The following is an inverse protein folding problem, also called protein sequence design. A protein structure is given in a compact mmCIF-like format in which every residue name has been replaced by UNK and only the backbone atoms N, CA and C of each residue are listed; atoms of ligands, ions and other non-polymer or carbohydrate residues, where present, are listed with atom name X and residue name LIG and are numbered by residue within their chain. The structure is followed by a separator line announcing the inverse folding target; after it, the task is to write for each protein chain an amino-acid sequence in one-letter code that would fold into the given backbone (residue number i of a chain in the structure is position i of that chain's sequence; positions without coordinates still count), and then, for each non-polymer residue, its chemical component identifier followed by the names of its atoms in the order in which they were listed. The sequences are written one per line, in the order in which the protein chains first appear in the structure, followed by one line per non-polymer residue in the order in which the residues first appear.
data_IF_438484791472
#
_entry.id   IF_438484791472
#
_cell.length_a   1.000
_cell.length_b   1.000
_cell.length_c   1.000
_cell.angle_alpha   90.00
_cell.angle_beta   90.00
_cell.angle_gamma   90.00
#
_symmetry.space_group_name_H-M   'P 1'
#
loop_
_entity.id
_entity.type
_entity.pdbx_description
1 polymer ?
#
# COMPACT_ATOMS: atom_id res chain seq x y z
N UNK A 1 51.11 -13.77 -27.40
CA UNK A 1 50.08 -14.72 -27.13
C UNK A 1 49.02 -14.47 -26.82
N UNK A 2 47.75 -14.78 -26.88
CA UNK A 2 46.87 -13.90 -27.10
C UNK A 2 45.70 -14.38 -26.12
N UNK A 3 44.98 -13.81 -24.47
CA UNK A 3 44.04 -14.17 -24.16
C UNK A 3 43.01 -13.77 -23.69
N UNK A 4 42.14 -14.32 -24.48
CA UNK A 4 40.79 -12.99 -24.66
C UNK A 4 39.63 -14.06 -23.97
N UNK A 5 39.52 -13.28 -22.16
CA UNK A 5 38.71 -14.11 -21.36
C UNK A 5 38.30 -13.10 -20.33
N UNK A 6 38.54 -11.94 -20.66
CA UNK A 6 37.98 -10.96 -19.58
C UNK A 6 36.97 -10.16 -19.93
N UNK A 7 35.98 -10.59 -20.51
CA UNK A 7 34.77 -9.88 -20.89
C UNK A 7 33.22 -10.85 -20.67
N UNK A 8 33.28 -11.67 -19.98
CA UNK A 8 32.09 -12.46 -18.96
C UNK A 8 31.95 -12.31 -17.58
N UNK A 9 32.24 -11.24 -17.01
CA UNK A 9 31.75 -11.00 -15.79
C UNK A 9 30.77 -9.94 -15.53
N UNK A 10 30.34 -8.73 -16.55
CA UNK A 10 29.70 -7.79 -15.94
C UNK A 10 28.24 -7.89 -16.29
N UNK A 11 27.83 -8.85 -17.30
CA UNK A 11 26.58 -9.25 -17.82
C UNK A 11 25.27 -9.78 -16.83
N UNK A 12 26.41 -10.56 -15.78
CA UNK A 12 24.69 -11.50 -15.15
C UNK A 12 24.26 -10.47 -13.99
N UNK A 13 25.31 -9.83 -13.04
CA UNK A 13 24.39 -9.37 -11.81
C UNK A 13 23.38 -8.67 -12.36
N UNK A 14 23.42 -7.72 -13.37
CA UNK A 14 21.88 -7.40 -13.46
C UNK A 14 20.99 -7.68 -13.59
N UNK A 15 20.77 -9.35 -13.53
CA UNK A 15 19.44 -9.90 -13.80
C UNK A 15 18.97 -10.81 -13.20
N UNK A 16 19.51 -10.87 -12.07
CA UNK A 16 19.30 -11.42 -10.62
C UNK A 16 18.94 -10.84 -8.77
N UNK A 17 18.75 -9.02 -9.55
CA UNK A 17 18.44 -7.74 -8.90
C UNK A 17 16.72 -7.52 -8.63
N UNK A 18 16.18 -7.86 -9.82
CA UNK A 18 14.55 -7.76 -9.50
C UNK A 18 13.82 -8.65 -8.59
N UNK A 19 13.65 -8.31 -7.61
CA UNK A 19 12.84 -8.64 -6.19
C UNK A 19 11.43 -8.13 -7.06
N UNK A 20 10.46 -8.61 -7.29
CA UNK A 20 9.17 -7.82 -7.70
C UNK A 20 8.90 -6.98 -6.26
N UNK A 21 9.14 -5.89 -5.75
CA UNK A 21 8.45 -4.82 -4.83
C UNK A 21 6.62 -5.15 -4.56
N UNK A 22 6.33 -6.40 -4.38
CA UNK A 22 4.71 -6.18 -4.27
C UNK A 22 4.44 -4.67 -3.67
N UNK A 23 4.21 -3.89 -4.43
CA UNK A 23 3.52 -3.02 -4.24
C UNK A 23 2.47 -2.65 -3.67
N UNK A 24 1.98 -2.34 -2.60
CA UNK A 24 0.64 -1.87 -1.82
C UNK A 24 0.09 -1.48 -3.17
N UNK A 25 -1.34 -2.79 -2.82
CA UNK A 25 -2.44 -2.38 -3.60
C UNK A 25 -3.31 -1.15 -3.50
N UNK A 26 -3.25 -0.37 -4.46
CA UNK A 26 -3.60 1.27 -4.62
C UNK A 26 -5.25 1.49 -5.23
N UNK A 27 -6.42 1.83 -4.08
CA UNK A 27 -7.63 1.72 -4.90
C UNK A 27 -7.87 3.39 -4.44
N UNK A 28 -8.70 3.93 -5.67
CA UNK A 28 -8.90 5.02 -5.46
C UNK A 28 -10.45 5.21 -5.46
N UNK A 29 -10.95 5.90 -4.28
CA UNK A 29 -12.35 5.88 -3.41
C UNK A 29 -12.30 7.28 -4.03
N UNK A 30 -14.14 7.43 -3.97
CA UNK A 30 -14.46 8.74 -3.92
C UNK A 30 -15.94 8.35 -3.57
N UNK A 31 -15.89 9.52 -3.29
CA UNK A 31 -17.30 10.15 -1.85
C UNK A 31 -18.72 10.41 -2.50
N UNK A 32 -19.70 10.89 -1.99
CA UNK A 32 -21.04 11.50 -2.36
C UNK A 32 -20.89 13.07 -3.06
N UNK A 33 -19.69 13.51 -2.20
CA UNK A 33 -19.68 14.56 -3.32
C UNK A 33 -18.63 15.06 -4.09
N UNK A 34 -18.00 13.71 -5.18
CA UNK A 34 -17.04 13.84 -6.31
C UNK A 34 -15.53 13.68 -5.88
N UNK A 35 -15.36 13.95 -4.49
CA UNK A 35 -13.80 14.11 -3.80
C UNK A 35 -13.46 12.80 -3.84
N UNK A 36 -12.16 12.68 -4.07
CA UNK A 36 -11.84 11.31 -4.36
C UNK A 36 -10.03 11.05 -3.64
N UNK A 37 -9.52 9.84 -3.14
CA UNK A 37 -8.53 9.84 -2.49
C UNK A 37 -7.85 8.55 -2.67
N UNK A 38 -6.84 8.29 -2.86
CA UNK A 38 -6.09 7.23 -3.62
C UNK A 38 -5.55 6.55 -1.85
N UNK A 39 -6.47 5.52 -1.79
CA UNK A 39 -6.00 4.86 -0.43
C UNK A 39 -5.09 3.15 -0.49
N UNK A 40 -4.21 3.08 0.28
CA UNK A 40 -3.26 2.39 0.20
C UNK A 40 -3.08 1.08 0.88
N UNK A 41 -3.15 -0.18 0.36
CA UNK A 41 -3.77 -1.50 0.90
C UNK A 41 -2.10 -1.68 1.90
N UNK A 42 -2.33 -1.86 3.33
CA UNK A 42 -1.42 -3.02 4.26
C UNK A 42 -2.16 -3.73 5.08
N UNK A 43 -1.25 -4.71 5.65
CA UNK A 43 -1.52 -5.52 6.60
C UNK A 43 -0.20 -5.47 7.55
N UNK A 44 -0.69 -5.54 8.90
CA UNK A 44 -0.17 -6.00 10.24
C UNK A 44 -0.68 -7.45 10.69
N UNK A 45 0.39 -7.83 11.24
CA UNK A 45 0.44 -9.24 12.33
C UNK A 45 0.05 -9.17 13.38
N UNK A 46 -1.34 -9.42 13.91
CA UNK A 46 -1.56 -9.12 15.31
C UNK A 46 -1.41 -11.19 15.74
N UNK A 47 -0.85 -11.48 16.50
CA UNK A 47 -0.35 -12.84 17.15
C UNK A 47 -0.92 -13.84 16.00
N UNK A 48 -0.30 -13.54 14.99
CA UNK A 48 -0.58 -14.72 13.98
C UNK A 48 -1.88 -14.58 12.83
N UNK A 49 -2.90 -13.51 13.03
CA UNK A 49 -3.89 -12.77 12.14
C UNK A 49 -3.33 -11.95 11.75
N UNK A 50 -3.05 -12.07 10.44
CA UNK A 50 -2.83 -11.42 9.13
C UNK A 50 -4.47 -9.93 9.17
N UNK A 51 -4.07 -8.96 9.81
CA UNK A 51 -5.33 -7.64 9.19
C UNK A 51 -4.73 -7.13 8.30
N UNK A 52 -5.54 -7.02 7.17
CA UNK A 52 -5.72 -6.36 5.81
C UNK A 52 -6.15 -5.00 6.45
N UNK A 53 -5.99 -3.26 6.04
CA UNK A 53 -6.35 -2.13 6.25
C UNK A 53 -6.28 -1.51 4.72
N UNK A 54 -6.58 -0.33 4.72
CA UNK A 54 -6.53 0.54 3.87
C UNK A 54 -6.64 2.00 4.61
N UNK A 55 -5.19 2.93 3.81
CA UNK A 55 -4.82 4.16 4.55
C UNK A 55 -4.38 4.85 3.50
N UNK A 56 -4.93 6.23 3.70
CA UNK A 56 -4.92 7.45 3.33
C UNK A 56 -4.61 8.53 4.29
N UNK A 57 -3.95 9.84 3.44
CA UNK A 57 -3.08 10.62 4.38
C UNK A 57 -2.28 10.61 5.30
N UNK A 58 -1.66 12.10 6.06
CA UNK A 58 -0.77 12.05 6.96
C UNK A 58 -1.28 12.67 8.26
N UNK A 59 -0.62 12.91 9.27
CA UNK A 59 -0.97 13.40 10.41
C UNK A 59 -1.43 12.90 11.70
N UNK A 60 -1.85 13.53 12.33
CA UNK A 60 -2.66 12.29 13.70
C UNK A 60 -3.63 11.64 13.16
N UNK A 61 -3.63 10.67 13.69
CA UNK A 61 -4.40 8.82 13.52
C UNK A 61 -5.17 8.69 13.55
N UNK A 62 -6.22 8.47 12.80
CA UNK A 62 -7.88 8.22 13.41
C UNK A 62 -7.67 6.66 12.46
N UNK A 63 -8.46 5.70 13.44
CA UNK A 63 -8.74 4.27 12.91
C UNK A 63 -9.70 4.04 12.99
N UNK A 64 -10.77 4.02 11.71
CA UNK A 64 -11.85 3.03 11.80
C UNK A 64 -12.00 1.43 12.04
N UNK A 65 -12.88 1.47 12.71
CA UNK A 65 -13.95 -0.28 13.17
C UNK A 65 -14.50 -0.52 12.37
N UNK A 66 -14.85 -1.35 11.46
CA UNK A 66 -15.89 -1.69 11.29
C UNK A 66 -16.63 -2.66 12.12
N UNK A 67 -18.10 -2.81 11.98
CA UNK A 67 -18.81 -4.18 12.51
C UNK A 67 -18.64 -5.45 11.59
N UNK A 68 -19.20 -6.49 12.12
CA UNK A 68 -19.36 -7.81 12.09
C UNK A 68 -19.85 -8.32 10.41
N UNK A 69 -20.22 -7.38 9.91
CA UNK A 69 -21.13 -7.60 8.30
C UNK A 69 -20.57 -5.87 7.50
N UNK A 70 -19.51 -5.42 8.37
CA UNK A 70 -19.22 -4.66 7.40
C UNK A 70 -17.57 -4.57 6.99
N UNK A 71 -17.01 -4.46 5.23
CA UNK A 71 -15.81 -4.08 5.50
C UNK A 71 -15.52 -2.75 5.76
N UNK A 72 -13.82 -2.62 5.53
CA UNK A 72 -13.49 -1.34 5.94
C UNK A 72 -14.19 -0.14 4.85
N UNK A 73 -14.65 -0.80 3.44
CA UNK A 73 -14.77 0.68 2.71
C UNK A 73 -16.30 1.04 3.07
N UNK A 74 -17.25 0.85 4.40
CA UNK A 74 -18.16 1.39 5.17
C UNK A 74 -17.68 2.75 5.30
N UNK A 75 -16.09 3.20 5.48
CA UNK A 75 -15.78 4.37 6.07
C UNK A 75 -15.06 5.19 4.83
N UNK A 76 -15.51 4.97 3.62
CA UNK A 76 -14.61 5.46 2.46
C UNK A 76 -14.77 7.20 2.30
N UNK A 77 -16.45 7.29 2.72
CA UNK A 77 -16.75 8.66 2.80
C UNK A 77 -16.16 9.76 3.77
N UNK A 78 -15.87 9.20 4.69
CA UNK A 78 -15.06 9.57 6.04
C UNK A 78 -13.86 9.55 5.95
N UNK A 79 -13.38 8.49 4.86
CA UNK A 79 -11.88 8.32 4.66
C UNK A 79 -11.51 9.53 4.16
N UNK A 80 -12.31 10.02 2.94
CA UNK A 80 -12.16 11.22 1.73
C UNK A 80 -12.12 12.58 2.58
N UNK A 81 -12.92 12.82 3.11
CA UNK A 81 -12.99 13.78 4.13
C UNK A 81 -12.14 14.11 5.10
N UNK A 82 -11.68 12.83 5.87
CA UNK A 82 -10.52 13.45 6.41
C UNK A 82 -8.98 13.03 6.31
N UNK A 83 -8.92 12.55 5.35
CA UNK A 83 -7.45 12.74 4.90
C UNK A 83 -6.45 13.45 4.11
N UNK A 84 -6.99 14.81 4.66
CA UNK A 84 -6.82 16.19 3.84
C UNK A 84 -5.46 15.99 5.49
N UNK A 85 -6.13 16.11 6.31
CA UNK A 85 -5.44 16.52 7.83
C UNK A 85 -5.28 15.78 8.59
N UNK A 86 -5.35 14.46 8.64
CA UNK A 86 -5.31 12.89 9.28
C UNK A 86 -5.05 11.92 8.47
N UNK A 87 -3.82 11.10 9.21
CA UNK A 87 -3.82 9.17 8.61
C UNK A 87 -4.90 8.58 9.22
N UNK A 88 -6.00 8.31 7.82
CA UNK A 88 -6.94 7.83 8.05
C UNK A 88 -6.51 5.91 8.25
N UNK A 89 -7.10 5.39 8.75
CA UNK A 89 -7.17 3.62 8.56
C UNK A 89 -8.34 3.02 8.97
N UNK A 90 -8.72 2.16 8.15
CA UNK A 90 -9.86 1.43 8.32
C UNK A 90 -9.57 -0.21 7.75
#
# INVERSE_FOLDING_TARGET
MRNRYVSLAVGLVALLGLVPATAAAQVTITDWRGESVTVEEGAADSDGVRIVYHTAGDGPLVIFVHSITGPWFDWRHQMVGLSEHYRVVA
#
